data_IF_075172725877
#
_entry.id   IF_075172725877
#
_cell.length_a   1.000
_cell.length_b   1.000
_cell.length_c   1.000
_cell.angle_alpha   90.00
_cell.angle_beta   90.00
_cell.angle_gamma   90.00
#
_symmetry.space_group_name_H-M   'P 1'
#
loop_
_entity.id
_entity.type
_entity.pdbx_description
1 polymer ?
#
# COMPACT_ATOMS: atom_id res chain seq x y z
N UNK A 1 74.50 43.71 5.45
CA UNK A 1 74.76 42.98 4.32
C UNK A 1 74.67 42.45 3.53
N UNK A 2 73.79 42.97 2.60
CA UNK A 2 72.81 42.35 1.66
C UNK A 2 73.63 41.26 0.50
N UNK A 3 73.29 40.16 0.16
CA UNK A 3 73.51 39.73 -1.13
C UNK A 3 72.00 39.04 -1.42
N UNK A 4 71.12 39.52 -2.72
CA UNK A 4 70.10 38.46 -3.13
C UNK A 4 71.20 37.82 -4.48
N UNK A 5 70.76 37.10 -4.98
CA UNK A 5 71.03 36.49 -6.68
C UNK A 5 69.59 35.74 -7.13
N UNK A 6 68.81 36.21 -8.24
CA UNK A 6 68.45 36.45 -9.21
C UNK A 6 68.56 35.59 -9.95
N UNK A 7 67.68 34.60 -10.33
CA UNK A 7 66.76 35.15 -11.46
C UNK A 7 67.21 34.72 -12.84
N UNK A 8 66.53 33.56 -13.74
CA UNK A 8 65.96 33.39 -14.89
C UNK A 8 65.06 32.16 -15.17
N UNK A 9 63.89 32.66 -16.32
CA UNK A 9 62.98 32.48 -16.67
C UNK A 9 63.77 31.22 -18.03
N UNK A 10 63.02 29.92 -18.37
CA UNK A 10 62.93 29.86 -19.67
C UNK A 10 61.89 28.66 -19.62
N UNK A 11 61.30 28.97 -21.00
CA UNK A 11 59.69 29.11 -21.27
C UNK A 11 59.37 27.97 -22.27
N UNK A 12 58.61 26.76 -22.08
CA UNK A 12 57.84 25.99 -23.15
C UNK A 12 58.33 25.06 -23.82
N UNK A 13 57.52 23.47 -23.71
CA UNK A 13 57.80 22.63 -24.04
C UNK A 13 57.03 21.79 -23.67
N UNK A 14 54.93 21.48 -23.83
CA UNK A 14 53.85 20.95 -23.57
C UNK A 14 54.14 19.97 -24.75
N UNK A 15 53.86 18.56 -24.40
CA UNK A 15 52.98 17.24 -24.80
C UNK A 15 53.38 16.09 -23.57
N UNK A 16 51.66 15.99 -23.85
CA UNK A 16 50.72 15.07 -22.96
C UNK A 16 51.80 13.41 -22.44
N UNK A 17 51.46 13.41 -21.66
CA UNK A 17 50.55 11.97 -21.27
C UNK A 17 49.53 12.02 -19.55
N UNK A 18 48.38 12.56 -20.07
CA UNK A 18 47.57 12.56 -18.90
C UNK A 18 47.42 10.82 -18.63
N UNK A 19 47.95 10.56 -17.54
CA UNK A 19 47.63 9.83 -16.20
C UNK A 19 46.70 10.09 -14.97
N UNK A 20 45.83 10.83 -15.12
CA UNK A 20 44.64 10.76 -14.63
C UNK A 20 44.17 9.37 -13.51
N UNK A 21 44.43 9.50 -12.96
CA UNK A 21 44.20 8.32 -11.99
C UNK A 21 42.80 8.48 -11.54
N UNK A 22 41.52 8.81 -12.08
CA UNK A 22 40.58 9.05 -11.96
C UNK A 22 39.96 8.16 -10.56
N UNK A 23 40.20 8.73 -9.48
CA UNK A 23 39.60 8.37 -8.25
C UNK A 23 37.66 8.06 -9.22
N UNK A 24 37.67 6.69 -9.39
CA UNK A 24 36.15 6.18 -9.50
C UNK A 24 35.48 6.68 -7.99
N UNK A 25 34.81 7.28 -7.89
CA UNK A 25 34.00 7.42 -6.77
C UNK A 25 33.12 6.58 -7.32
N UNK A 26 32.95 5.99 -6.87
CA UNK A 26 31.77 4.64 -7.06
C UNK A 26 30.73 5.22 -6.59
N UNK A 27 30.08 6.11 -6.91
CA UNK A 27 28.85 6.31 -5.83
C UNK A 27 28.08 4.82 -5.86
N UNK A 28 27.67 4.23 -5.02
CA UNK A 28 27.06 3.68 -4.48
C UNK A 28 25.66 4.24 -5.35
N UNK A 29 25.60 3.35 -6.69
CA UNK A 29 24.25 3.51 -7.44
C UNK A 29 23.09 3.20 -6.30
N UNK A 30 22.46 4.01 -5.30
CA UNK A 30 20.94 3.38 -4.80
C UNK A 30 20.12 2.91 -6.08
N UNK A 31 19.80 1.87 -5.78
CA UNK A 31 19.58 1.04 -7.16
C UNK A 31 17.84 1.50 -6.99
N UNK A 32 17.67 1.83 -8.30
CA UNK A 32 16.21 2.58 -8.54
C UNK A 32 14.69 1.51 -7.76
N UNK A 33 14.31 2.23 -6.76
CA UNK A 33 13.15 1.73 -6.63
C UNK A 33 12.22 2.69 -6.47
N UNK A 34 10.86 2.00 -7.12
CA UNK A 34 9.95 2.98 -8.11
C UNK A 34 8.74 3.41 -7.43
N UNK A 35 8.06 4.47 -8.08
CA UNK A 35 6.96 4.96 -7.81
C UNK A 35 5.65 3.99 -7.81
N UNK A 36 5.81 2.57 -8.01
CA UNK A 36 5.03 1.75 -8.18
C UNK A 36 5.45 0.78 -6.89
N UNK A 37 5.94 0.74 -5.72
CA UNK A 37 6.43 0.10 -4.87
C UNK A 37 5.41 0.42 -3.51
N UNK A 38 4.61 -0.55 -3.21
CA UNK A 38 3.56 -0.81 -2.61
C UNK A 38 3.78 -0.27 -0.90
N UNK A 39 4.48 -0.28 -0.65
CA UNK A 39 4.71 1.34 0.88
C UNK A 39 4.76 2.14 0.76
N UNK A 40 4.02 3.16 1.74
CA UNK A 40 4.02 4.42 1.89
C UNK A 40 4.22 5.35 2.95
N UNK A 41 3.54 6.07 3.14
CA UNK A 41 3.47 6.96 4.30
C UNK A 41 4.87 6.93 5.26
N UNK A 42 4.97 7.50 6.71
CA UNK A 42 6.14 7.98 7.88
C UNK A 42 6.06 6.77 8.89
N UNK A 43 7.27 6.51 9.13
CA UNK A 43 7.81 5.54 10.27
C UNK A 43 8.27 6.81 11.39
N UNK A 44 9.04 6.68 12.75
CA UNK A 44 9.12 7.75 13.35
C UNK A 44 10.12 6.85 14.12
N UNK A 45 11.54 7.47 14.65
CA UNK A 45 12.15 7.32 15.57
C UNK A 45 12.63 8.82 16.50
N UNK A 46 12.77 8.18 18.09
CA UNK A 46 12.76 9.36 18.69
C UNK A 46 14.53 10.06 18.63
N UNK A 47 15.65 9.14 17.75
CA UNK A 47 16.43 9.47 17.79
C UNK A 47 17.13 9.78 16.12
N UNK A 48 16.29 9.58 15.49
CA UNK A 48 16.53 9.92 14.27
C UNK A 48 15.71 10.48 13.28
N UNK A 49 14.65 10.67 13.86
CA UNK A 49 13.36 11.65 13.43
C UNK A 49 12.32 10.96 12.27
N UNK A 50 12.25 11.37 11.49
CA UNK A 50 11.45 11.11 10.35
C UNK A 50 11.91 9.89 9.28
N UNK A 51 11.24 8.80 8.99
CA UNK A 51 11.53 8.11 7.66
C UNK A 51 10.15 7.48 6.67
N UNK A 52 10.63 7.96 5.66
CA UNK A 52 10.11 8.13 4.79
C UNK A 52 9.72 6.68 4.00
N UNK A 53 8.90 5.85 3.70
CA UNK A 53 8.94 4.82 2.93
C UNK A 53 8.82 4.64 1.29
N UNK A 54 8.82 6.12 1.11
CA UNK A 54 8.09 6.22 -0.48
C UNK A 54 8.63 7.70 -1.09
N UNK A 55 9.36 8.22 -1.67
CA UNK A 55 9.55 9.00 -2.78
C UNK A 55 8.09 10.24 -3.03
N UNK A 56 7.05 9.81 -2.97
CA UNK A 56 5.88 10.11 -3.06
C UNK A 56 5.25 11.13 -1.95
N UNK A 57 5.59 10.25 -1.01
CA UNK A 57 5.67 11.23 0.56
C UNK A 57 6.01 12.78 0.52
N UNK A 58 7.00 12.94 -0.18
CA UNK A 58 7.29 14.44 -0.25
C UNK A 58 7.48 14.88 -1.80
N UNK A 59 6.54 14.18 -2.76
CA UNK A 59 6.73 14.56 -4.20
C UNK A 59 8.42 14.78 -4.66
N UNK A 60 9.05 13.96 -4.22
CA UNK A 60 10.86 14.03 -4.63
C UNK A 60 11.09 12.99 -5.78
N UNK A 61 9.93 11.84 -6.12
CA UNK A 61 10.07 10.98 -7.16
C UNK A 61 10.62 11.47 -8.78
N UNK A 62 10.60 13.17 -8.94
CA UNK A 62 10.89 13.32 -10.39
C UNK A 62 12.67 13.49 -10.01
N UNK A 63 13.02 13.79 -8.88
CA UNK A 63 14.76 14.26 -8.89
C UNK A 63 15.24 12.71 -7.66
N UNK A 64 14.52 11.93 -6.85
CA UNK A 64 15.39 11.03 -6.12
C UNK A 64 14.02 9.75 -6.09
N UNK A 65 14.09 8.66 -7.12
CA UNK A 65 12.82 7.89 -6.69
C UNK A 65 13.30 6.72 -5.87
N UNK A 66 12.46 6.78 -5.26
CA UNK A 66 12.50 5.67 -4.26
C UNK A 66 11.15 4.92 -3.27
N UNK A 67 11.23 3.87 -2.80
CA UNK A 67 10.10 3.30 -2.20
C UNK A 67 10.36 1.81 -1.74
N UNK A 68 10.15 1.17 -0.79
CA UNK A 68 9.82 0.07 -0.23
C UNK A 68 8.94 -0.68 -0.50
N UNK A 69 8.79 -2.00 -1.32
CA UNK A 69 7.92 -2.91 -2.22
C UNK A 69 7.87 -4.21 -1.58
N UNK A 70 6.85 -4.90 -1.10
CA UNK A 70 6.36 -6.39 -0.50
C UNK A 70 6.48 -7.33 -2.09
N UNK A 71 7.28 -7.75 -2.43
CA UNK A 71 6.44 -8.88 -3.48
C UNK A 71 5.72 -9.80 -2.81
N UNK A 72 4.93 -10.30 -4.05
CA UNK A 72 4.12 -11.21 -3.98
C UNK A 72 4.69 -12.36 -2.99
N UNK A 73 5.71 -12.62 -2.64
CA UNK A 73 5.91 -13.73 -2.45
C UNK A 73 6.25 -13.48 -0.38
N UNK A 74 6.21 -12.47 -0.52
CA UNK A 74 6.26 -11.78 0.68
C UNK A 74 7.54 -10.87 1.22
N UNK A 75 8.68 -11.11 0.10
CA UNK A 75 10.12 -10.58 0.57
C UNK A 75 9.84 -9.10 -0.02
N UNK A 76 10.36 -8.22 1.39
CA UNK A 76 10.81 -6.56 1.26
C UNK A 76 11.98 -6.43 0.41
N UNK A 77 11.82 -5.34 -0.47
CA UNK A 77 12.77 -4.86 -1.25
C UNK A 77 13.04 -3.37 -1.45
N UNK A 78 14.06 -2.73 -1.81
CA UNK A 78 13.81 -1.24 -1.99
C UNK A 78 14.78 -0.34 -0.72
N UNK A 79 13.97 1.16 -0.39
CA UNK A 79 14.77 2.23 0.28
C UNK A 79 13.83 2.66 0.94
N UNK A 80 14.05 3.16 2.00
CA UNK A 80 13.52 4.36 2.67
C UNK A 80 14.48 5.16 3.09
N UNK A 81 13.83 6.43 3.38
CA UNK A 81 14.93 7.88 3.51
C UNK A 81 14.86 7.92 4.32
N UNK A 82 15.57 8.55 5.43
CA UNK A 82 15.88 9.74 6.32
C UNK A 82 16.58 10.85 6.49
N UNK A 83 16.59 12.04 6.50
CA UNK A 83 17.47 13.27 6.21
C UNK A 83 18.51 13.02 7.41
N UNK A 84 18.02 12.02 8.55
CA UNK A 84 19.74 12.43 9.15
C UNK A 84 20.24 11.48 9.41
N UNK A 85 19.70 9.86 8.68
CA UNK A 85 20.93 8.48 8.62
C UNK A 85 20.71 8.45 7.13
N UNK A 86 19.99 9.12 5.75
CA UNK A 86 19.93 8.90 4.75
C UNK A 86 19.53 7.56 4.47
N UNK A 87 20.03 6.62 3.61
CA UNK A 87 19.27 5.11 3.22
C UNK A 87 19.41 4.02 4.25
N UNK A 88 17.92 3.94 4.25
CA UNK A 88 17.75 2.31 5.06
C UNK A 88 17.34 1.22 4.02
N UNK A 89 18.19 0.41 3.68
CA UNK A 89 18.31 -0.20 2.45
C UNK A 89 17.37 -2.00 3.17
N UNK A 90 16.22 -2.37 2.09
CA UNK A 90 15.38 -3.42 2.27
C UNK A 90 16.17 -4.73 1.33
N UNK A 91 17.11 -4.14 0.57
CA UNK A 91 17.74 -5.43 -0.26
C UNK A 91 18.47 -6.18 0.26
N UNK A 92 18.52 -7.76 0.01
CA UNK A 92 18.51 -8.72 0.16
C UNK A 92 20.01 -9.02 0.38
N UNK A 93 21.05 -8.10 -0.64
CA UNK A 93 22.28 -8.01 -0.69
C UNK A 93 23.03 -7.23 0.59
N UNK A 94 22.45 -5.73 1.20
CA UNK A 94 22.71 -5.69 2.11
C UNK A 94 22.39 -6.12 3.29
N UNK A 95 21.26 -6.89 3.10
CA UNK A 95 20.98 -7.72 4.44
C UNK A 95 21.79 -9.15 4.75
N UNK A 96 22.83 -9.46 3.97
CA UNK A 96 23.31 -10.55 3.87
C UNK A 96 24.44 -11.02 5.12
N UNK A 97 24.53 -10.20 5.44
CA UNK A 97 25.48 -10.52 6.76
C UNK A 97 24.62 -10.08 8.37
N UNK A 98 23.35 -10.04 8.34
CA UNK A 98 22.90 -9.97 9.63
C UNK A 98 23.25 -10.38 11.03
N UNK A 99 22.92 -9.74 12.16
CA UNK A 99 23.21 -10.35 13.32
C UNK A 99 23.14 -11.47 13.93
N UNK A 100 21.13 -12.06 13.20
CA UNK A 100 20.64 -13.16 13.57
C UNK A 100 19.61 -13.47 12.24
N UNK A 101 19.48 -14.78 11.64
CA UNK A 101 18.68 -15.18 10.93
C UNK A 101 17.72 -15.17 11.28
N UNK A 102 16.34 -15.10 10.63
CA UNK A 102 16.50 -14.82 9.35
C UNK A 102 17.02 -13.63 8.84
N UNK A 103 17.88 -12.97 7.48
CA UNK A 103 18.70 -11.80 7.17
C UNK A 103 17.58 -11.07 6.53
N UNK A 104 17.14 -11.92 5.30
CA UNK A 104 16.29 -11.06 4.36
C UNK A 104 15.09 -10.71 4.92
N UNK A 105 14.58 -9.05 4.89
CA UNK A 105 13.29 -8.62 5.28
C UNK A 105 12.33 -9.04 4.55
N UNK A 106 11.18 -9.63 5.49
CA UNK A 106 10.24 -10.79 5.13
C UNK A 106 8.68 -10.51 5.80
N UNK A 107 7.51 -9.73 5.16
CA UNK A 107 6.12 -10.07 5.16
C UNK A 107 5.69 -11.40 5.15
N UNK A 108 5.58 -11.66 6.45
CA UNK A 108 4.35 -13.32 6.59
C UNK A 108 3.35 -12.76 6.53
N UNK A 109 1.83 -13.47 5.82
CA UNK A 109 0.54 -13.19 5.37
C UNK A 109 0.17 -13.67 6.41
N UNK A 110 0.56 -14.78 7.05
CA UNK A 110 -0.09 -15.92 8.14
C UNK A 110 0.79 -16.91 8.81
N UNK A 111 0.86 -16.21 10.36
CA UNK A 111 0.32 -15.68 11.11
C UNK A 111 0.96 -13.97 10.65
N UNK A 112 0.21 -13.07 10.57
CA UNK A 112 0.65 -11.53 9.95
C UNK A 112 2.10 -11.37 10.81
N UNK A 113 3.32 -11.15 10.27
CA UNK A 113 4.32 -10.84 10.64
C UNK A 113 5.23 -10.66 9.96
N UNK A 114 6.28 -9.42 10.36
CA UNK A 114 7.38 -8.60 9.44
C UNK A 114 8.78 -9.17 10.57
N UNK A 115 9.84 -10.08 9.56
CA UNK A 115 10.66 -10.87 10.25
C UNK A 115 12.10 -10.36 9.24
N UNK A 116 13.14 -10.68 9.53
CA UNK A 116 14.19 -10.22 9.22
C UNK A 116 15.07 -8.71 9.73
N UNK A 117 15.43 -7.89 8.65
CA UNK A 117 16.76 -7.02 8.64
C UNK A 117 16.59 -6.18 7.84
N UNK A 118 17.03 -4.81 7.73
CA UNK A 118 16.83 -3.74 7.45
C UNK A 118 18.11 -3.54 7.66
N UNK A 119 18.79 -2.47 6.64
CA UNK A 119 20.08 -1.72 6.77
C UNK A 119 20.77 -0.35 6.36
N UNK A 120 20.70 -0.08 7.52
CA UNK A 120 21.13 1.84 7.35
C UNK A 120 22.53 2.08 6.45
N UNK A 121 22.74 2.58 5.37
CA UNK A 121 23.74 2.42 4.84
C UNK A 121 24.11 3.29 5.25
N UNK A 122 24.19 4.11 5.74
CA UNK A 122 25.33 5.37 6.59
C UNK A 122 26.03 5.06 7.89
N UNK A 123 25.62 3.47 8.23
CA UNK A 123 26.83 3.50 9.10
C UNK A 123 28.00 2.76 8.81
N UNK A 124 27.75 2.64 7.10
CA UNK A 124 29.18 2.24 6.88
C UNK A 124 29.94 2.97 6.78
N UNK A 125 31.07 3.19 7.70
CA UNK A 125 32.62 4.04 7.78
C UNK A 125 31.82 4.87 9.02
N UNK A 126 30.89 5.05 9.89
CA UNK A 126 30.71 6.18 10.94
C UNK A 126 30.92 5.42 11.77
N UNK A 127 31.30 4.03 12.01
CA UNK A 127 31.58 3.72 13.33
C UNK A 127 30.13 3.14 14.33
N UNK A 128 29.14 2.76 14.18
CA UNK A 128 28.18 2.24 14.54
C UNK A 128 27.33 0.69 13.73
N UNK A 129 26.43 0.24 13.78
CA UNK A 129 26.22 -1.69 13.02
C UNK A 129 25.39 -1.77 11.72
N UNK A 130 24.15 -0.23 12.04
CA UNK A 130 23.33 -0.09 10.86
C UNK A 130 21.92 -1.21 10.80
N UNK A 131 21.95 -1.92 12.12
CA UNK A 131 21.03 -2.94 11.88
C UNK A 131 19.93 -2.28 12.45
N UNK A 132 18.78 -2.52 11.82
CA UNK A 132 17.58 -2.91 12.11
C UNK A 132 16.61 -3.97 11.90
N UNK A 133 16.02 -4.33 13.14
CA UNK A 133 15.76 -5.85 13.49
C UNK A 133 14.10 -5.69 13.36
N UNK A 134 13.42 -6.43 12.44
CA UNK A 134 12.14 -6.11 12.00
C UNK A 134 11.03 -6.86 13.59
N UNK A 135 11.98 -7.61 13.92
CA UNK A 135 11.02 -8.61 14.89
C UNK A 135 12.14 -9.05 15.77
N UNK A 136 11.75 -8.62 16.89
CA UNK A 136 12.45 -9.55 18.59
C UNK A 136 11.52 -10.30 18.90
N UNK A 137 11.61 -10.96 20.20
CA UNK A 137 11.11 -11.72 21.13
C UNK A 137 9.42 -11.37 21.60
N UNK A 138 9.46 -9.88 22.01
CA UNK A 138 8.47 -8.47 22.52
C UNK A 138 7.67 -7.98 21.89
N UNK A 139 8.44 -7.48 20.50
CA UNK A 139 8.39 -6.37 19.89
C UNK A 139 8.22 -7.06 18.02
N UNK A 140 7.60 -6.08 17.39
CA UNK A 140 7.93 -6.88 15.86
C UNK A 140 6.96 -5.47 14.91
N UNK A 141 7.04 -5.51 13.65
CA UNK A 141 6.12 -4.97 12.74
C UNK A 141 5.35 -5.67 12.46
N UNK A 142 4.10 -5.70 12.78
CA UNK A 142 3.09 -5.97 11.96
C UNK A 142 2.21 -5.53 11.07
N UNK A 143 1.10 -5.97 10.07
CA UNK A 143 -0.26 -5.02 9.74
C UNK A 143 -1.39 -5.70 9.50
N UNK A 144 -2.41 -4.90 9.89
CA UNK A 144 -3.73 -5.02 9.38
C UNK A 144 -4.87 -4.27 8.42
N UNK A 145 -5.34 -5.19 7.36
CA UNK A 145 -5.37 -4.64 6.44
C UNK A 145 -3.83 -4.04 5.77
N UNK A 146 -4.30 -2.93 5.14
CA UNK A 146 -3.25 -1.84 4.66
C UNK A 146 -1.86 -1.10 5.88
N UNK A 147 -2.78 -1.05 6.69
CA UNK A 147 -2.04 -0.55 7.87
C UNK A 147 -0.80 -1.20 8.76
N UNK A 148 0.24 -0.58 8.50
CA UNK A 148 1.46 -1.23 9.39
C UNK A 148 1.60 -0.53 10.33
N UNK A 149 2.07 -1.60 11.59
CA UNK A 149 2.03 -0.89 12.71
C UNK A 149 3.13 -1.77 13.50
N UNK A 150 3.79 -1.59 14.86
CA UNK A 150 4.72 -2.31 15.65
C UNK A 150 5.90 -1.29 15.83
N UNK A 151 7.06 -2.26 16.20
CA UNK A 151 8.03 -1.68 16.26
C UNK A 151 9.63 -2.03 15.77
N UNK A 152 9.83 -1.37 15.12
CA UNK A 152 11.48 -2.29 14.88
C UNK A 152 12.57 -1.29 15.69
N UNK A 153 13.83 -2.35 15.90
CA UNK A 153 14.64 -2.01 16.56
C UNK A 153 16.03 -1.73 16.01
N UNK A 154 17.14 -0.61 16.31
CA UNK A 154 18.12 -0.33 15.58
C UNK A 154 19.22 0.34 16.71
N UNK A 155 19.37 -0.51 17.51
CA UNK A 155 20.45 -0.28 19.00
C UNK A 155 20.00 1.13 18.88
N UNK A 156 21.07 1.52 19.39
CA UNK A 156 21.39 2.99 20.70
C UNK A 156 21.08 3.92 19.46
N UNK A 157 21.89 3.72 18.51
CA UNK A 157 21.90 4.86 17.42
C UNK A 157 20.47 5.45 16.98
N UNK A 158 20.03 4.29 16.63
CA UNK A 158 18.48 4.11 15.89
C UNK A 158 17.36 4.56 16.45
N UNK A 159 17.58 3.59 17.97
CA UNK A 159 16.53 3.28 18.90
C UNK A 159 15.64 2.81 18.14
N UNK A 160 14.39 2.42 19.16
CA UNK A 160 13.20 2.24 18.30
C UNK A 160 12.24 3.11 17.51
N UNK A 161 11.74 2.49 16.33
CA UNK A 161 11.14 2.63 15.06
C UNK A 161 9.79 2.34 14.65
N UNK A 162 8.84 3.58 14.84
CA UNK A 162 7.70 2.88 15.27
C UNK A 162 6.77 3.08 14.01
N UNK A 163 5.59 1.94 13.36
CA UNK A 163 5.55 1.81 12.28
C UNK A 163 3.83 3.14 12.30
N UNK A 164 3.87 3.17 12.98
CA UNK A 164 2.37 3.89 13.41
C UNK A 164 2.08 4.76 14.52
N UNK A 165 1.75 5.94 14.32
CA UNK A 165 1.26 6.29 15.94
C UNK A 165 0.25 7.19 15.46
N UNK A 166 -0.18 8.08 16.47
CA UNK A 166 -1.78 8.96 16.60
C UNK A 166 -1.68 9.37 15.03
N UNK A 167 -1.39 9.92 14.41
CA UNK A 167 -1.09 11.60 12.96
C UNK A 167 -0.50 11.22 12.23
N UNK A 168 0.47 9.69 12.60
CA UNK A 168 1.08 9.00 11.12
C UNK A 168 1.27 7.60 10.77
N UNK A 169 1.69 7.13 9.85
CA UNK A 169 2.11 5.61 9.86
C UNK A 169 2.64 5.16 8.34
N UNK A 170 2.98 3.91 8.30
CA UNK A 170 3.42 3.19 7.11
C UNK A 170 1.69 2.54 7.07
N UNK A 171 1.73 2.77 5.12
CA UNK A 171 0.47 2.30 4.52
C UNK A 171 0.81 1.14 2.97
N UNK A 172 -0.10 0.41 3.55
CA UNK A 172 0.71 -0.90 2.13
C UNK A 172 -0.45 -0.82 1.20
N UNK A 173 -0.30 -1.06 -0.15
CA UNK A 173 -1.44 -1.64 -1.25
C UNK A 173 -1.24 -3.00 -1.62
N UNK A 174 -1.89 -3.56 -2.17
CA UNK A 174 -1.82 -4.61 -2.95
C UNK A 174 -1.02 -5.77 -2.17
N UNK A 175 0.12 -6.30 -2.71
CA UNK A 175 0.93 -7.28 -1.86
C UNK A 175 1.50 -6.95 -0.88
N UNK A 176 1.26 -5.57 0.07
CA UNK A 176 1.50 -4.90 1.08
C UNK A 176 0.24 -5.33 1.93
N UNK A 177 -0.66 -5.40 1.70
CA UNK A 177 -1.72 -5.93 2.51
C UNK A 177 -1.79 -7.16 3.45
N UNK A 178 -2.20 -7.20 4.85
CA UNK A 178 -2.56 -8.70 5.38
C UNK A 178 -4.42 -8.64 4.71
N UNK A 179 -4.67 -10.36 5.08
CA UNK A 179 -5.66 -10.50 5.62
C UNK A 179 -6.17 -9.75 6.58
N UNK A 180 -7.74 -9.80 6.54
CA UNK A 180 -8.12 -8.91 7.95
C UNK A 180 -9.27 -9.56 8.49
N UNK A 181 -10.08 -10.59 7.40
CA UNK A 181 -11.32 -11.67 7.74
C UNK A 181 -11.19 -12.73 8.13
N UNK A 182 -9.51 -13.23 8.95
CA UNK A 182 -9.00 -14.54 9.93
C UNK A 182 -8.24 -13.85 10.91
N UNK A 183 -8.10 -12.47 11.06
CA UNK A 183 -7.39 -12.01 12.22
C UNK A 183 -7.29 -11.77 13.82
N UNK A 184 -8.72 -12.28 13.66
CA UNK A 184 -9.75 -11.78 15.45
C UNK A 184 -8.99 -10.82 15.76
N UNK A 185 -9.13 -9.94 14.68
CA UNK A 185 -9.20 -7.98 15.01
C UNK A 185 -10.69 -7.44 14.44
N UNK A 186 -12.09 -6.29 14.35
CA UNK A 186 -12.48 -6.21 14.07
C UNK A 186 -11.99 -4.32 13.15
N UNK A 187 -11.32 -4.97 12.29
CA UNK A 187 -10.84 -4.18 11.86
C UNK A 187 -11.51 -3.03 10.88
N UNK A 188 -13.10 -3.45 10.89
CA UNK A 188 -14.15 -1.61 10.40
C UNK A 188 -14.88 -1.43 11.58
N UNK A 189 -14.47 -1.49 12.57
CA UNK A 189 -15.10 -1.23 13.69
C UNK A 189 -16.82 -1.28 14.17
N UNK A 190 -17.72 -2.16 12.90
CA UNK A 190 -18.63 -2.75 13.06
C UNK A 190 -18.86 -3.44 14.16
N UNK A 191 -18.43 -3.93 14.82
CA UNK A 191 -18.36 -5.22 16.01
C UNK A 191 -18.38 -6.60 15.44
N UNK A 192 -18.59 -7.32 14.11
CA UNK A 192 -18.25 -8.63 13.94
C UNK A 192 -16.39 -8.32 13.75
N UNK A 193 -15.81 -9.51 13.23
CA UNK A 193 -14.85 -9.57 13.39
C UNK A 193 -14.13 -10.00 12.40
N UNK A 194 -14.82 -11.28 12.09
CA UNK A 194 -13.58 -12.46 10.77
C UNK A 194 -14.86 -13.30 10.28
N UNK A 195 -14.41 -13.46 9.13
CA UNK A 195 -15.45 -14.97 8.58
C UNK A 195 -15.99 -16.11 9.39
N UNK A 196 -16.90 -16.33 9.55
CA UNK A 196 -17.81 -16.45 8.66
C UNK A 196 -18.86 -15.58 9.29
N UNK A 197 -18.74 -15.03 10.47
CA UNK A 197 -19.80 -14.12 11.41
C UNK A 197 -19.46 -12.33 10.72
N UNK A 198 -18.82 -12.02 10.34
CA UNK A 198 -18.84 -10.78 9.52
C UNK A 198 -19.23 -11.08 8.48
N UNK A 199 -20.16 -10.01 8.19
CA UNK A 199 -20.78 -9.31 6.44
C UNK A 199 -19.63 -9.62 5.57
N UNK A 200 -18.98 -7.89 6.20
CA UNK A 200 -17.71 -7.21 5.38
C UNK A 200 -17.38 -8.51 4.45
N UNK A 201 -16.90 -9.66 5.18
CA UNK A 201 -15.66 -10.60 5.06
C UNK A 201 -16.42 -11.82 4.27
N UNK A 202 -16.06 -11.56 2.72
CA UNK A 202 -16.24 -12.95 1.79
C UNK A 202 -15.59 -14.47 1.75
N UNK A 203 -14.99 -14.31 2.86
CA UNK A 203 -14.05 -15.27 2.58
C UNK A 203 -12.72 -15.12 3.91
N UNK A 204 -12.19 -16.49 4.38
CA UNK A 204 -11.33 -16.38 5.28
C UNK A 204 -9.81 -15.59 4.60
N UNK A 205 -10.02 -15.75 3.69
CA UNK A 205 -8.65 -14.66 3.24
C UNK A 205 -8.57 -13.74 2.41
N UNK A 206 -9.65 -12.81 2.59
CA UNK A 206 -10.57 -11.91 2.26
C UNK A 206 -9.43 -10.42 3.32
N UNK A 207 -9.15 -9.53 1.82
CA UNK A 207 -8.50 -8.35 2.58
C UNK A 207 -9.28 -6.86 2.69
N UNK A 208 -10.65 -6.57 2.22
CA UNK A 208 -11.64 -6.37 2.95
C UNK A 208 -12.59 -6.60 4.33
N UNK A 209 -12.65 -6.25 5.22
CA UNK A 209 -13.44 -6.46 5.85
C UNK A 209 -14.74 -5.32 5.87
N UNK A 210 -14.29 -4.47 5.43
CA UNK A 210 -15.75 -3.33 5.37
C UNK A 210 -17.34 -3.89 4.45
N UNK A 211 -18.42 -3.51 5.19
CA UNK A 211 -19.26 -4.06 4.33
C UNK A 211 -19.36 -2.93 3.14
N UNK A 212 -19.98 -3.60 2.09
CA UNK A 212 -20.00 -2.53 0.74
C UNK A 212 -20.61 -1.61 1.03
N UNK A 213 -21.48 -0.66 1.36
CA UNK A 213 -22.06 0.21 1.71
C UNK A 213 -21.24 1.40 2.69
N UNK A 214 -19.92 0.99 2.88
CA UNK A 214 -18.67 1.41 3.27
C UNK A 214 -17.42 1.26 2.54
N UNK A 215 -17.41 0.76 2.01
CA UNK A 215 -16.02 0.01 1.04
C UNK A 215 -15.42 0.75 0.05
N UNK A 216 -15.93 2.00 -0.27
CA UNK A 216 -15.72 2.89 -1.30
C UNK A 216 -15.78 2.78 -2.87
N UNK A 217 -16.49 1.14 -2.95
CA UNK A 217 -17.06 1.49 -4.29
C UNK A 217 -17.92 1.56 -4.68
N UNK A 218 -18.33 0.82 -6.03
CA UNK A 218 -19.82 1.08 -6.66
C UNK A 218 -20.24 0.24 -6.77
N UNK A 219 -20.14 -1.30 -6.12
CA UNK A 219 -20.62 -2.36 -5.94
C UNK A 219 -21.78 -3.16 -6.86
N UNK A 220 -22.76 -2.13 -6.97
CA UNK A 220 -23.89 -2.32 -7.80
C UNK A 220 -24.09 -1.92 -9.22
N UNK A 221 -23.25 -0.92 -9.31
CA UNK A 221 -22.70 0.11 -10.71
C UNK A 221 -23.73 1.27 -10.95
N UNK A 222 -24.41 1.99 -9.90
CA UNK A 222 -25.22 2.87 -10.52
C UNK A 222 -24.99 4.07 -10.21
N UNK A 223 -23.93 4.38 -10.08
CA UNK A 223 -22.62 5.37 -9.86
C UNK A 223 -22.66 6.76 -8.46
N UNK A 224 -23.96 5.67 -7.22
CA UNK A 224 -23.85 5.80 -6.19
C UNK A 224 -22.57 5.23 -5.76
N UNK A 225 -21.68 5.45 -4.19
CA UNK A 225 -20.85 4.44 -3.96
C UNK A 225 -21.15 3.98 -2.22
N UNK A 226 -21.53 4.80 -1.07
CA UNK A 226 -21.66 4.45 0.16
C UNK A 226 -22.45 5.13 0.43
N UNK A 227 -23.28 4.61 1.65
CA UNK A 227 -23.84 5.32 3.20
C UNK A 227 -23.24 6.85 3.19
N UNK A 228 -24.04 7.64 3.04
CA UNK A 228 -25.95 7.70 2.81
C UNK A 228 -26.00 8.40 1.62
N UNK A 229 -24.74 8.10 0.76
CA UNK A 229 -24.94 8.99 -0.56
C UNK A 229 -25.95 7.77 -1.50
N UNK A 230 -25.64 6.58 -1.52
CA UNK A 230 -25.84 5.19 -1.76
C UNK A 230 -27.35 5.34 -1.09
N UNK A 231 -28.72 4.72 -2.22
CA UNK A 231 -29.92 4.47 -1.57
C UNK A 231 -30.41 3.17 -1.52
N UNK A 232 -29.38 2.55 -2.03
CA UNK A 232 -29.07 0.86 -1.99
C UNK A 232 -29.09 0.71 -0.51
N UNK A 233 -28.27 1.45 -0.02
CA UNK A 233 -27.56 1.29 1.57
C UNK A 233 -28.78 1.41 2.49
N UNK A 234 -29.05 0.88 3.60
CA UNK A 234 -30.04 0.98 4.38
C UNK A 234 -29.29 1.69 5.42
N UNK A 235 -27.87 1.51 5.99
CA UNK A 235 -27.28 1.87 6.65
C UNK A 235 -25.21 1.74 6.50
N UNK A 236 -24.45 2.46 7.31
CA UNK A 236 -23.31 1.88 7.06
C UNK A 236 -22.70 0.42 7.59
N UNK A 237 -23.88 -0.41 8.09
CA UNK A 237 -23.59 -1.21 8.35
C UNK A 237 -24.13 -2.47 7.24
N UNK A 238 -25.08 -2.39 6.41
CA UNK A 238 -25.52 -2.45 5.32
C UNK A 238 -24.26 -3.07 4.75
N UNK A 239 -24.66 -4.35 4.03
CA UNK A 239 -23.63 -5.00 2.92
C UNK A 239 -24.39 -5.91 1.58
N UNK A 240 -25.41 -4.48 1.10
CA UNK A 240 -25.94 -5.04 0.03
C UNK A 240 -25.86 -3.20 -0.61
N UNK A 241 -25.70 -2.93 -1.60
CA UNK A 241 -25.76 -1.42 -2.10
C UNK A 241 -27.19 -1.58 -3.05
N UNK A 242 -27.33 -2.66 -3.75
CA UNK A 242 -28.34 -3.04 -4.15
C UNK A 242 -29.64 -1.98 -4.14
N UNK A 243 -30.13 -1.16 -4.56
CA UNK A 243 -31.14 -0.22 -5.20
C UNK A 243 -32.20 -1.00 -5.21
N UNK A 244 -33.36 -1.00 -3.99
CA UNK A 244 -34.91 -1.42 -3.89
C UNK A 244 -35.51 -1.18 -4.79
N UNK A 245 -35.47 -1.72 -6.20
CA UNK A 245 -36.30 -1.02 -7.63
C UNK A 245 -37.88 -1.34 -7.44
N UNK A 246 -38.87 -1.00 -8.27
CA UNK A 246 -40.18 -1.45 -8.28
C UNK A 246 -40.12 -3.19 -8.63
N UNK A 247 -38.89 -3.56 -9.89
CA UNK A 247 -38.44 -5.00 -10.75
C UNK A 247 -38.25 -5.78 -9.75
N UNK A 248 -37.64 -5.50 -8.46
CA UNK A 248 -37.22 -6.37 -7.24
C UNK A 248 -37.46 -6.23 -5.84
N UNK A 249 -38.97 -5.71 -5.67
CA UNK A 249 -39.00 -4.91 -4.24
C UNK A 249 -40.55 -5.95 -3.69
N UNK A 250 -40.35 -7.45 -4.37
CA UNK A 250 -41.78 -8.22 -4.63
C UNK A 250 -43.01 -8.03 -4.53
N UNK A 251 -43.54 -6.68 -5.13
CA UNK A 251 -44.65 -5.99 -4.92
C UNK A 251 -45.15 -6.03 -6.48
N UNK A 252 -45.73 -6.62 -7.03
CA UNK A 252 -46.91 -6.56 -8.66
C UNK A 252 -46.87 -4.49 -8.39
N UNK A 253 -46.29 -3.84 -9.24
CA UNK A 253 -46.33 -2.26 -8.87
C UNK A 253 -47.14 -1.99 -9.56
N UNK A 254 -47.18 -2.83 -11.01
CA UNK A 254 -48.70 -2.32 -11.89
C UNK A 254 -49.60 -2.87 -11.87
N UNK A 255 -49.65 -4.00 -11.29
CA UNK A 255 -51.28 -4.84 -10.97
C UNK A 255 -51.12 -5.90 -12.30
N UNK A 256 -50.48 -6.24 -12.87
CA UNK A 256 -50.86 -7.24 -13.93
C UNK A 256 -50.92 -8.66 -13.85
N UNK A 257 -50.26 -8.80 -12.63
CA UNK A 257 -50.05 -10.32 -11.63
C UNK A 257 -48.89 -10.92 -11.76
N UNK A 258 -47.89 -10.30 -12.52
CA UNK A 258 -46.24 -10.45 -12.15
C UNK A 258 -45.91 -9.57 -10.95
N UNK A 259 -44.66 -9.81 -10.71
CA UNK A 259 -44.13 -9.19 -9.58
C UNK A 259 -42.79 -8.68 -9.55
N UNK A 260 -41.60 -9.11 -10.51
CA UNK A 260 -40.36 -8.80 -9.99
C UNK A 260 -40.06 -9.26 -12.03
N UNK A 261 -38.62 -8.80 -11.57
CA UNK A 261 -37.90 -9.36 -12.93
C UNK A 261 -36.94 -11.36 -12.35
N UNK A 262 -37.16 -11.99 -13.36
CA UNK A 262 -37.36 -11.89 -14.72
C UNK A 262 -39.00 -12.04 -15.61
N UNK A 263 -39.44 -12.36 -13.99
CA UNK A 263 -40.98 -12.84 -14.95
C UNK A 263 -42.03 -12.14 -15.09
N UNK A 264 -41.87 -11.30 -14.59
CA UNK A 264 -42.16 -9.55 -15.27
C UNK A 264 -41.51 -9.06 -16.87
N UNK A 265 -42.75 -8.63 -17.16
CA UNK A 265 -42.15 -8.31 -19.15
C UNK A 265 -42.11 -6.75 -18.80
N UNK A 266 -42.86 -6.00 -18.38
CA UNK A 266 -42.72 -4.90 -17.86
C UNK A 266 -41.15 -4.19 -17.22
N UNK A 267 -40.98 -5.57 -16.35
CA UNK A 267 -39.51 -5.04 -16.21
C UNK A 267 -38.24 -5.93 -16.74
N UNK A 268 -37.12 -4.59 -17.39
CA UNK A 268 -36.12 -5.16 -18.77
C UNK A 268 -35.18 -5.67 -18.05
N UNK A 269 -34.69 -5.46 -16.33
CA UNK A 269 -33.74 -5.82 -15.76
C UNK A 269 -33.96 -5.80 -13.74
N UNK A 270 -33.24 -6.43 -13.42
CA UNK A 270 -33.60 -7.09 -11.80
C UNK A 270 -33.62 -4.82 -10.85
N UNK A 271 -32.96 -3.69 -12.11
CA UNK A 271 -32.08 -2.32 -11.53
C UNK A 271 -33.29 -1.87 -12.23
N UNK A 272 -34.35 -2.05 -12.82
CA UNK A 272 -35.28 -1.52 -13.41
C UNK A 272 -36.33 -0.66 -12.66
N UNK A 273 -36.38 0.73 -12.58
CA UNK A 273 -37.72 1.31 -11.63
C UNK A 273 -39.09 1.72 -12.11
N UNK A 274 -39.50 0.64 -13.21
CA UNK A 274 -40.71 0.51 -13.71
C UNK A 274 -41.11 -0.59 -14.50
N UNK A 275 -42.05 -1.33 -13.83
CA UNK A 275 -42.92 -2.57 -13.88
C UNK A 275 -43.71 -2.07 -15.44
N UNK A 276 -43.82 -1.11 -15.68
CA UNK A 276 -44.95 -0.91 -16.50
C UNK A 276 -44.80 -1.96 -18.14
N UNK A 277 -45.70 -2.52 -18.43
CA UNK A 277 -45.94 -3.11 -19.62
C UNK A 277 -45.63 -2.98 -21.05
N UNK A 278 -44.37 -3.61 -21.58
CA UNK A 278 -44.55 -2.24 -22.69
C UNK A 278 -45.56 -2.52 -24.02
N UNK A 279 -46.03 -0.98 -24.63
CA UNK A 279 -47.20 -1.50 -25.52
C UNK A 279 -47.21 -2.65 -26.14
N UNK A 280 -48.40 -3.27 -26.57
CA UNK A 280 -48.96 -4.02 -26.74
C UNK A 280 -48.22 -3.71 -28.45
N UNK A 281 -47.28 -4.44 -29.46
CA UNK A 281 -47.50 -4.66 -30.64
C UNK A 281 -48.36 -4.92 -31.67
N UNK A 282 -48.72 -4.07 -31.99
CA UNK A 282 -50.40 -3.83 -32.96
C UNK A 282 -50.14 -4.69 -34.24
N UNK A 283 -50.54 -5.78 -34.04
CA UNK A 283 -50.70 -6.71 -35.23
C UNK A 283 -51.78 -6.37 -35.86
N UNK A 284 -51.58 -5.62 -36.77
CA UNK A 284 -52.84 -5.39 -37.86
C UNK A 284 -53.29 -6.70 -38.39
N UNK A 285 -54.65 -6.97 -37.59
CA UNK A 285 -55.32 -8.20 -38.45
C UNK A 285 -55.51 -8.24 -40.05
N UNK A 286 -54.86 -8.80 -40.77
CA UNK A 286 -54.66 -9.29 -42.13
C UNK A 286 -56.28 -9.70 -42.16
N UNK A 287 -57.15 -9.31 -43.09
CA UNK A 287 -58.29 -9.53 -43.00
C UNK A 287 -58.40 -10.85 -44.00
N UNK A 288 -59.66 -11.92 -44.12
CA UNK A 288 -59.23 -13.23 -43.95
C UNK A 288 -59.93 -12.96 -46.33
N UNK A 289 -58.81 -13.34 -46.86
CA UNK A 289 -59.26 -14.04 -48.45
C UNK A 289 -60.72 -14.28 -48.83
#
# INVERSE_FOLDING_TARGET
MKLRFHQRIFLIGIFLTLGVAGILIVKNSAASASVSDNLSGWAWSENIGWISFNCSNSGSCGSSNYGVNVKNNGDLEGYAWSENIGWISFEKNDVKNCPSTPCNPKFNKGPVTVEGWAKALAADNNGWDGWIHLRGSNYGVTASGCSWDGYAWGSDVLGWIHFKGANYGVTGSGDACAVVCNDTVDNDGDGFIDYPADVGCSSTTDMDERNQCTDGLDNDADGKIDFPADSGCTSAQDNDELDVTQCSDGIDNDADGKIDYPNDIGCATVSDNDETDPPEPFFKEVPPE
#
